data_IF_487838324306
#
_entry.id   IF_487838324306
#
_cell.length_a   1.000
_cell.length_b   1.000
_cell.length_c   1.000
_cell.angle_alpha   90.00
_cell.angle_beta   90.00
_cell.angle_gamma   90.00
#
_symmetry.space_group_name_H-M   'P 1'
#
loop_
_entity.id
_entity.type
_entity.pdbx_description
1 polymer ?
#
# COMPACT_ATOMS: atom_id res chain seq x y z
N UNK A 1 25.40 -15.90 -9.44
CA UNK A 1 24.39 -14.54 -8.83
C UNK A 1 22.84 -15.25 -8.43
N UNK A 2 22.84 -15.05 -7.05
CA UNK A 2 21.79 -15.05 -6.20
C UNK A 2 21.61 -14.66 -5.10
N UNK A 3 20.22 -13.68 -5.05
CA UNK A 3 20.34 -12.69 -3.77
C UNK A 3 19.95 -12.79 -2.52
N UNK A 4 20.46 -11.73 -2.00
CA UNK A 4 19.48 -11.53 -0.17
C UNK A 4 20.38 -9.96 -0.15
N UNK A 5 18.56 -9.15 -0.24
CA UNK A 5 18.29 -7.78 -0.04
C UNK A 5 18.61 -7.69 1.88
N UNK A 6 19.47 -8.13 2.44
CA UNK A 6 19.67 -7.15 3.58
C UNK A 6 19.15 -5.76 4.38
N UNK A 7 18.39 -5.40 5.10
CA UNK A 7 18.78 -5.40 6.34
C UNK A 7 17.32 -4.57 6.86
N UNK A 8 17.15 -5.17 7.88
CA UNK A 8 16.27 -4.37 9.39
C UNK A 8 14.81 -4.30 9.29
N UNK A 9 14.02 -5.28 10.28
CA UNK A 9 12.60 -5.21 10.94
C UNK A 9 12.66 -3.73 11.73
N UNK A 10 12.94 -2.67 11.60
CA UNK A 10 12.33 -1.37 12.23
C UNK A 10 10.98 -1.25 12.58
N UNK A 11 10.95 -1.06 14.17
CA UNK A 11 9.62 -0.83 14.44
C UNK A 11 9.20 0.39 14.51
N UNK A 12 8.36 0.35 13.45
CA UNK A 12 7.19 1.57 13.09
C UNK A 12 6.51 1.75 11.57
N UNK A 13 5.72 0.19 10.98
CA UNK A 13 5.25 -0.06 10.17
C UNK A 13 3.78 0.08 10.48
N UNK A 14 3.15 1.04 11.15
CA UNK A 14 2.07 1.16 11.33
C UNK A 14 1.09 1.84 10.28
N UNK A 15 0.32 0.46 9.81
CA UNK A 15 -0.74 0.47 8.97
C UNK A 15 -0.08 0.74 7.22
N UNK A 16 0.69 1.20 7.14
CA UNK A 16 0.99 2.34 6.03
C UNK A 16 1.36 1.02 5.29
N UNK A 17 0.45 1.22 3.97
CA UNK A 17 0.74 0.10 2.67
C UNK A 17 1.72 0.42 1.86
N UNK A 18 2.89 -0.82 1.96
CA UNK A 18 4.03 -0.90 1.29
C UNK A 18 3.99 -0.46 0.08
N UNK A 19 4.73 0.93 -0.11
CA UNK A 19 4.09 1.64 -1.54
C UNK A 19 4.89 1.04 -2.59
N UNK A 20 5.59 -0.24 -2.40
CA UNK A 20 6.75 -0.71 -3.33
C UNK A 20 5.48 -2.18 -3.77
N UNK A 21 4.65 -2.35 -3.22
CA UNK A 21 3.04 -3.37 -3.15
C UNK A 21 2.80 -2.72 -4.13
N UNK A 22 2.18 -1.54 -3.39
CA UNK A 22 0.67 -0.63 -4.02
C UNK A 22 1.45 -0.27 -5.63
N UNK A 23 2.31 -0.05 -6.06
CA UNK A 23 2.87 0.53 -7.27
C UNK A 23 3.32 -1.38 -7.91
N UNK A 24 3.42 -2.15 -7.82
CA UNK A 24 3.40 -3.51 -8.51
C UNK A 24 2.06 -4.00 -8.65
N UNK A 25 1.03 -3.62 -8.13
CA UNK A 25 -0.38 -4.39 -8.08
C UNK A 25 -0.74 -3.16 -9.42
N UNK A 26 -0.30 -2.05 -9.13
CA UNK A 26 -0.25 -0.73 -10.32
C UNK A 26 0.14 -0.97 -11.48
N UNK A 27 1.43 -1.11 -11.61
CA UNK A 27 1.53 -1.93 -12.86
C UNK A 27 1.62 -3.50 -13.32
N UNK A 28 0.38 -3.81 -12.51
CA UNK A 28 0.44 -5.25 -13.12
C UNK A 28 -1.25 -4.89 -14.00
N UNK A 29 -1.70 -4.20 -14.04
CA UNK A 29 -2.33 -3.20 -14.90
C UNK A 29 -1.79 -2.85 -16.38
N UNK A 30 -2.14 -3.41 -17.44
CA UNK A 30 -1.94 -3.64 -18.49
C UNK A 30 -1.84 -2.14 -19.16
N UNK A 31 -3.03 -1.41 -18.80
CA UNK A 31 -3.43 0.49 -19.18
C UNK A 31 -2.37 1.47 -18.24
N UNK A 32 -1.76 0.31 -17.39
CA UNK A 32 -1.05 1.80 -16.85
C UNK A 32 0.42 1.45 -17.14
N UNK A 33 1.01 2.63 -17.98
CA UNK A 33 2.65 2.73 -18.39
C UNK A 33 3.39 3.22 -17.73
N UNK A 34 2.66 4.61 -16.72
CA UNK A 34 3.98 5.26 -15.49
C UNK A 34 3.18 5.11 -14.28
N UNK A 35 3.39 4.95 -13.34
CA UNK A 35 3.17 5.07 -12.02
C UNK A 35 4.08 6.03 -11.47
N UNK A 36 3.42 7.21 -10.74
CA UNK A 36 4.36 8.42 -10.33
C UNK A 36 4.67 7.95 -8.74
N UNK A 37 5.73 8.70 -8.10
CA UNK A 37 5.29 8.17 -6.63
C UNK A 37 3.98 8.85 -6.12
N UNK A 38 4.30 9.67 -6.53
CA UNK A 38 2.96 10.57 -5.70
C UNK A 38 1.44 10.18 -6.10
N UNK A 39 1.23 9.47 -7.32
CA UNK A 39 0.10 8.66 -7.49
C UNK A 39 0.20 7.05 -6.83
N UNK A 40 1.24 6.25 -6.42
CA UNK A 40 0.98 5.26 -5.44
C UNK A 40 0.59 5.33 -4.03
N UNK A 41 1.55 6.59 -3.89
CA UNK A 41 1.06 7.48 -2.64
C UNK A 41 -0.48 7.76 -2.45
N UNK A 42 -0.69 8.62 -2.89
CA UNK A 42 -2.78 8.78 -2.95
C UNK A 42 -3.59 7.33 -2.89
N UNK A 43 -2.86 6.64 -3.92
CA UNK A 43 -3.70 5.38 -3.91
C UNK A 43 -3.27 4.56 -2.42
N UNK A 44 -2.10 4.39 -1.88
CA UNK A 44 -2.31 3.87 -0.69
C UNK A 44 -2.60 4.67 0.45
N UNK A 45 -2.90 5.54 0.48
CA UNK A 45 -3.60 6.60 1.33
C UNK A 45 -4.83 6.29 1.56
N UNK A 46 -5.41 6.62 0.37
CA UNK A 46 -6.83 6.27 -0.13
C UNK A 46 -6.94 5.34 0.48
N UNK A 47 -6.92 4.63 0.18
CA UNK A 47 -7.30 2.45 0.42
C UNK A 47 -7.35 2.65 2.06
N UNK A 48 -5.82 2.60 2.72
CA UNK A 48 -5.78 2.70 4.12
C UNK A 48 -6.56 3.93 4.65
N UNK A 49 -7.46 4.75 4.31
CA UNK A 49 -8.63 5.67 5.18
C UNK A 49 -9.66 4.79 4.96
N UNK A 50 -9.91 4.38 3.38
CA UNK A 50 -11.19 3.52 3.13
C UNK A 50 -11.55 2.71 3.92
N UNK A 51 -10.46 1.69 4.71
CA UNK A 51 -10.77 0.60 5.40
C UNK A 51 -10.79 1.16 6.80
N UNK A 52 -10.23 1.95 7.53
CA UNK A 52 -10.05 2.54 8.65
C UNK A 52 -11.61 3.07 9.01
N UNK A 53 -12.44 3.87 7.99
CA UNK A 53 -13.59 4.62 7.94
C UNK A 53 -14.76 3.26 7.82
N UNK A 54 -14.26 2.34 7.00
CA UNK A 54 -15.38 1.16 6.69
C UNK A 54 -14.99 0.32 8.14
N UNK A 55 -14.22 0.56 8.77
CA UNK A 55 -14.39 -0.62 10.06
C UNK A 55 -14.79 -0.36 10.92
N UNK A 56 -15.16 0.73 11.14
CA UNK A 56 -15.41 1.71 12.44
C UNK A 56 -16.90 1.44 12.01
N UNK A 57 -17.54 1.77 11.01
CA UNK A 57 -19.19 1.23 10.37
C UNK A 57 -19.20 -0.07 10.55
N UNK A 58 -18.86 -1.57 10.48
CA UNK A 58 -18.85 -2.39 10.52
C UNK A 58 -18.65 -2.97 11.95
N UNK A 59 -17.99 -2.67 13.06
CA UNK A 59 -18.04 -2.62 14.78
C UNK A 59 -19.51 -1.57 14.94
N UNK A 60 -20.23 -0.91 14.25
CA UNK A 60 -20.67 0.08 15.02
C UNK A 60 -22.46 -0.72 14.62
N UNK A 61 -22.21 -1.38 13.66
CA UNK A 61 -23.49 -2.08 13.13
C UNK A 61 -23.41 -3.41 13.01
N UNK A 62 -22.45 -4.09 14.36
CA UNK A 62 -23.04 -5.54 14.60
C UNK A 62 -23.85 -5.42 16.13
#
# INVERSE_FOLDING_TARGET
MAGAGSLCPGPLRLARLPLARVKALVKADPDVSLASQEAVYILAFSSTRYYANNFTYYLQNK
#
